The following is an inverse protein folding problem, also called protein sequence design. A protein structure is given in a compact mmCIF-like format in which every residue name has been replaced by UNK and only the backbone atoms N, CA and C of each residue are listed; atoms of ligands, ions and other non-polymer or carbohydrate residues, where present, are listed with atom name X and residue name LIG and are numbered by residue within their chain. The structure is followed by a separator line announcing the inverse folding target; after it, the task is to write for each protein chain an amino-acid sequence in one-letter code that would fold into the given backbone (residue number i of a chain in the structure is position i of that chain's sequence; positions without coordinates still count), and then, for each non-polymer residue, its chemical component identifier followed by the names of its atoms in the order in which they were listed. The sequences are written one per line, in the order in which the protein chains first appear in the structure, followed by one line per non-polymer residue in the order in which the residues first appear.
data_IF_695209632530
#
_entry.id   IF_695209632530
#
_cell.length_a   1.000
_cell.length_b   1.000
_cell.length_c   1.000
_cell.angle_alpha   90.00
_cell.angle_beta   90.00
_cell.angle_gamma   90.00
#
_symmetry.space_group_name_H-M   'P 1'
#
loop_
_entity.id
_entity.type
_entity.pdbx_description
1 polymer ?
#
# COMPACT_ATOMS: atom_id res chain seq x y z
N UNK A 1 -3.02 4.45 73.29
CA UNK A 1 -2.31 5.00 72.54
C UNK A 1 -1.57 4.03 71.75
N UNK A 2 -1.63 3.81 70.33
CA UNK A 2 -0.80 2.41 69.37
C UNK A 2 -2.17 1.43 69.11
N UNK A 3 -2.67 1.82 68.27
CA UNK A 3 -3.30 0.84 67.18
C UNK A 3 -4.01 1.47 65.81
N UNK A 4 -4.39 2.77 65.76
CA UNK A 4 -4.96 3.03 64.16
C UNK A 4 -4.16 3.73 63.60
N UNK A 5 -2.51 3.90 63.00
CA UNK A 5 -1.51 4.08 62.49
C UNK A 5 -1.70 3.45 61.36
N UNK A 6 -1.78 2.05 61.27
CA UNK A 6 -1.30 0.95 59.97
C UNK A 6 -1.80 0.69 59.03
N UNK A 7 -3.27 1.21 59.15
CA UNK A 7 -4.55 0.58 58.36
C UNK A 7 -4.59 2.14 57.06
N UNK A 8 -4.20 3.33 57.44
CA UNK A 8 -4.12 4.38 55.88
C UNK A 8 -2.59 4.35 55.12
N UNK A 9 -1.57 3.83 55.91
CA UNK A 9 -0.47 3.19 54.44
C UNK A 9 -0.47 2.57 53.26
N UNK A 10 -1.24 1.56 53.92
CA UNK A 10 -1.63 0.19 53.09
C UNK A 10 -2.57 1.03 51.74
N UNK A 11 -3.49 1.49 52.07
CA UNK A 11 -4.47 1.85 51.37
C UNK A 11 -3.85 2.77 49.96
N UNK A 12 -2.94 3.52 50.55
CA UNK A 12 -1.89 4.62 49.51
C UNK A 12 -1.23 4.12 48.70
N UNK A 13 -0.38 2.51 49.05
CA UNK A 13 0.31 2.23 48.33
C UNK A 13 -0.27 0.74 47.20
N UNK A 14 -2.12 0.92 47.16
CA UNK A 14 -2.37 -0.14 46.63
C UNK A 14 -2.69 0.78 45.46
N UNK A 15 -3.09 2.56 45.26
CA UNK A 15 -3.32 3.35 44.81
C UNK A 15 -2.73 3.81 43.68
N UNK A 16 -0.91 3.48 44.02
CA UNK A 16 -0.11 3.70 42.47
C UNK A 16 -0.78 2.67 41.21
N UNK A 17 -0.85 3.51 40.21
CA UNK A 17 -1.26 2.94 38.82
C UNK A 17 -2.36 1.88 38.97
N UNK A 18 -3.77 2.20 38.96
CA UNK A 18 -4.46 1.70 37.80
C UNK A 18 -3.83 3.54 36.55
N UNK A 19 -3.21 2.95 36.44
CA UNK A 19 -3.54 3.53 34.82
C UNK A 19 -4.68 2.72 34.29
N UNK A 20 -6.07 4.12 34.05
CA UNK A 20 -6.99 3.20 33.20
C UNK A 20 -6.40 3.26 31.53
N UNK A 21 -5.97 2.54 31.33
CA UNK A 21 -5.50 1.96 29.99
C UNK A 21 -6.59 2.34 29.16
N UNK A 22 -7.01 3.44 28.14
CA UNK A 22 -8.38 3.70 27.49
C UNK A 22 -8.34 2.38 26.51
N UNK A 23 -8.97 2.67 25.24
CA UNK A 23 -9.13 1.32 24.01
C UNK A 23 -7.74 1.04 23.73
N UNK A 24 -7.26 0.02 23.41
CA UNK A 24 -5.25 0.22 22.79
C UNK A 24 -5.89 -1.27 22.08
N UNK A 25 -5.48 -0.69 20.61
CA UNK A 25 -5.42 -1.91 19.46
C UNK A 25 -3.45 -2.26 19.41
N UNK A 26 -3.72 -3.16 19.21
CA UNK A 26 -2.56 -3.86 18.46
C UNK A 26 -2.59 -4.86 17.64
N UNK A 27 -1.80 -4.86 16.35
CA UNK A 27 -1.91 -5.85 15.41
C UNK A 27 -0.73 -6.87 15.97
N UNK A 28 -1.18 -8.20 16.49
CA UNK A 28 -0.18 -9.13 17.14
C UNK A 28 -0.22 -10.08 15.95
N UNK A 29 -0.71 -10.25 14.66
CA UNK A 29 0.06 -10.92 13.78
C UNK A 29 -0.59 -10.45 12.50
N UNK A 30 0.40 -11.00 11.49
CA UNK A 30 0.10 -10.53 9.76
C UNK A 30 0.52 -11.92 9.14
N UNK A 31 -0.46 -12.65 8.54
CA UNK A 31 0.33 -13.82 7.64
C UNK A 31 -0.23 -13.28 6.31
N UNK A 32 1.06 -13.97 5.51
CA UNK A 32 0.60 -13.80 4.05
C UNK A 32 0.39 -14.98 3.49
N UNK A 33 -0.18 -15.62 2.25
CA UNK A 33 -0.26 -17.31 1.92
C UNK A 33 0.57 -17.31 0.81
N UNK A 34 1.97 -17.05 0.88
CA UNK A 34 3.11 -17.31 0.07
C UNK A 34 4.45 -17.53 0.96
N UNK A 35 4.99 -18.81 0.95
CA UNK A 35 6.20 -18.89 1.28
C UNK A 35 7.32 -17.73 0.66
N UNK A 36 7.53 -16.99 -0.62
CA UNK A 36 8.19 -15.87 -1.09
C UNK A 36 7.27 -14.96 -1.89
N UNK A 37 7.49 -13.89 -1.99
CA UNK A 37 7.25 -13.07 -2.23
C UNK A 37 7.38 -12.89 -4.27
N UNK A 38 6.22 -12.97 -5.22
CA UNK A 38 6.92 -12.81 -6.49
C UNK A 38 6.59 -11.26 -7.15
N UNK A 39 7.13 -10.95 -7.49
CA UNK A 39 7.17 -9.26 -7.99
C UNK A 39 5.83 -9.20 -9.13
N UNK A 40 5.01 -8.36 -9.19
CA UNK A 40 3.48 -8.20 -9.62
C UNK A 40 2.52 -9.17 -9.56
N UNK A 41 2.69 -10.04 -8.80
CA UNK A 41 2.14 -10.99 -8.24
C UNK A 41 0.75 -10.73 -7.10
N UNK A 42 -0.15 -11.16 -7.04
CA UNK A 42 -1.25 -10.76 -6.01
C UNK A 42 -1.05 -11.99 -4.48
N UNK A 43 -0.82 -11.65 -3.34
CA UNK A 43 -1.07 -12.18 -2.28
C UNK A 43 -2.26 -12.08 -0.99
N UNK A 44 -2.66 -13.35 -0.64
CA UNK A 44 -4.08 -13.09 0.39
C UNK A 44 -3.03 -13.08 1.56
N UNK A 45 -4.05 -12.03 2.49
CA UNK A 45 -3.39 -11.64 3.87
C UNK A 45 -4.49 -11.95 4.72
N UNK A 46 -3.77 -12.35 5.91
CA UNK A 46 -4.35 -12.44 7.00
C UNK A 46 -3.85 -11.91 8.26
N UNK A 47 -5.03 -10.64 8.98
CA UNK A 47 -4.10 -9.80 10.04
C UNK A 47 -5.51 -10.12 11.45
N UNK A 48 -4.54 -9.73 12.83
CA UNK A 48 -5.18 -10.57 13.54
C UNK A 48 -4.91 -8.66 14.59
N UNK A 49 -6.20 -8.01 14.67
CA UNK A 49 -6.11 -6.64 15.64
C UNK A 49 -6.37 -7.19 17.26
N UNK A 50 -6.03 -7.07 17.73
CA UNK A 50 -6.24 -7.39 19.67
C UNK A 50 -6.82 -5.61 19.92
N UNK A 51 -7.97 -5.73 21.09
CA UNK A 51 -7.63 -4.65 22.24
C UNK A 51 -6.80 -5.13 23.26
N UNK A 52 -5.73 -4.74 23.24
CA UNK A 52 -4.96 -4.76 24.56
C UNK A 52 -5.40 -4.04 25.74
N UNK A 53 -6.48 -2.63 25.51
CA UNK A 53 -6.78 -2.39 26.48
C UNK A 53 -7.56 -2.31 27.96
N UNK A 54 -7.99 -1.83 28.71
CA UNK A 54 -8.76 -2.33 29.41
C UNK A 54 -10.73 -1.63 29.45
N UNK A 55 -11.03 -1.37 27.88
CA UNK A 55 -12.04 -0.35 27.65
C UNK A 55 -12.28 -0.93 26.51
N UNK A 56 -13.91 -1.38 26.01
CA UNK A 56 -14.10 -1.97 24.70
C UNK A 56 -13.56 -0.31 23.52
N UNK A 57 -13.41 -0.99 22.62
CA UNK A 57 -12.88 0.07 21.87
C UNK A 57 -13.20 -0.52 20.30
N UNK A 58 -14.04 1.16 19.49
CA UNK A 58 -14.68 1.52 18.86
C UNK A 58 -13.58 1.57 17.55
N UNK A 59 -13.70 0.78 16.92
CA UNK A 59 -12.48 1.06 15.72
C UNK A 59 -12.86 0.87 14.23
N UNK A 60 -12.76 1.73 13.29
CA UNK A 60 -12.57 1.71 11.88
C UNK A 60 -11.83 0.97 11.59
N UNK A 61 -12.16 0.01 10.40
CA UNK A 61 -11.15 -1.40 10.03
C UNK A 61 -10.51 -0.71 8.94
N UNK A 62 -9.58 0.34 8.87
CA UNK A 62 -9.31 1.00 8.12
C UNK A 62 -7.31 0.76 7.91
N UNK A 63 -7.16 -0.33 6.90
CA UNK A 63 -5.33 -0.54 7.42
C UNK A 63 -5.08 0.01 6.08
N UNK A 64 -3.74 0.45 6.54
CA UNK A 64 -2.94 1.28 5.94
C UNK A 64 -1.75 -0.14 5.67
N UNK A 65 -1.63 -0.43 4.42
CA UNK A 65 -0.02 -0.96 4.13
C UNK A 65 0.66 -0.05 3.42
N UNK A 66 2.51 0.25 3.44
CA UNK A 66 3.18 0.57 2.57
C UNK A 66 4.71 -0.29 2.83
N UNK A 67 5.25 -0.44 1.65
CA UNK A 67 6.39 -1.00 1.12
C UNK A 67 7.26 -0.14 0.86
N UNK A 68 8.26 0.01 2.19
CA UNK A 68 9.36 0.89 2.17
C UNK A 68 8.97 2.24 2.66
N UNK A 69 9.45 2.86 3.59
CA UNK A 69 8.83 4.42 3.78
C UNK A 69 9.04 5.24 2.61
N UNK A 70 9.49 4.87 1.62
CA UNK A 70 9.43 5.87 0.19
C UNK A 70 8.29 5.98 -0.64
N UNK A 71 7.23 4.98 -0.13
CA UNK A 71 6.07 5.13 -0.50
C UNK A 71 4.72 4.83 -0.14
N UNK A 72 5.04 5.60 1.33
CA UNK A 72 4.11 6.15 2.16
C UNK A 72 3.17 7.29 1.50
N UNK A 73 1.62 6.65 1.14
CA UNK A 73 1.10 8.04 0.65
C UNK A 73 0.76 7.13 -1.07
N UNK A 74 1.56 6.65 -1.74
CA UNK A 74 1.65 6.20 -2.85
C UNK A 74 0.58 4.84 -3.09
N UNK A 75 -0.01 4.46 -2.44
CA UNK A 75 -0.52 3.41 -2.02
C UNK A 75 -2.36 3.82 -1.58
N UNK A 76 -3.46 3.61 -2.28
CA UNK A 76 -4.42 3.62 -1.90
C UNK A 76 -4.36 2.82 -0.31
N UNK A 77 -5.17 4.11 0.60
CA UNK A 77 -4.85 3.33 1.78
C UNK A 77 -5.77 1.68 1.90
N UNK A 78 -5.27 0.67 1.85
CA UNK A 78 -5.73 -0.91 1.63
C UNK A 78 -6.75 -1.12 2.52
N UNK A 79 -7.71 -0.58 2.94
CA UNK A 79 -8.96 -0.78 3.47
C UNK A 79 -10.43 -0.27 2.49
N UNK A 80 -9.65 1.35 2.28
CA UNK A 80 -10.78 2.18 2.30
C UNK A 80 -10.96 3.38 1.12
N UNK A 81 -9.88 3.38 0.26
CA UNK A 81 -9.82 4.62 -0.92
C UNK A 81 -11.06 4.11 -1.61
N UNK A 82 -11.48 3.14 -1.77
CA UNK A 82 -12.28 2.82 -2.96
C UNK A 82 -13.71 2.15 -2.67
N UNK A 83 -14.12 2.52 -1.36
CA UNK A 83 -15.53 1.95 -0.84
C UNK A 83 -16.29 3.01 -1.02
N UNK A 84 -15.90 4.14 -1.29
CA UNK A 84 -16.58 5.44 -1.70
C UNK A 84 -17.16 6.01 -2.88
N UNK A 85 -16.74 5.07 -3.96
CA UNK A 85 -17.12 5.54 -5.09
C UNK A 85 -17.76 4.57 -6.47
N UNK A 86 -17.23 3.34 -6.11
CA UNK A 86 -18.15 2.38 -6.84
C UNK A 86 -19.10 1.39 -6.46
N UNK A 87 -19.98 1.09 -6.62
CA UNK A 87 -21.12 0.26 -5.99
C UNK A 87 -20.74 -1.04 -5.40
N UNK A 88 -20.54 -1.02 -3.88
CA UNK A 88 -20.98 -2.34 -2.85
C UNK A 88 -22.00 -2.96 -3.22
N UNK A 89 -22.55 -4.49 -3.15
CA UNK A 89 -23.46 -5.08 -2.63
C UNK A 89 -23.11 -6.23 -1.81
N UNK A 90 -21.75 -6.28 -1.37
CA UNK A 90 -21.93 -7.10 -0.06
C UNK A 90 -20.75 -6.74 0.94
N UNK A 91 -20.78 -6.13 2.43
CA UNK A 91 -20.27 -6.32 2.67
C UNK A 91 -19.39 -7.72 3.65
N UNK A 92 -18.14 -7.66 3.74
CA UNK A 92 -17.74 -8.79 4.25
C UNK A 92 -17.30 -8.87 5.95
N UNK A 93 -18.02 -10.18 5.88
CA UNK A 93 -17.36 -10.38 7.50
C UNK A 93 -16.84 -10.65 8.15
N UNK A 94 -16.54 -10.16 9.15
CA UNK A 94 -14.90 -10.47 9.64
C UNK A 94 -14.63 -11.94 10.46
N UNK A 95 -14.03 -11.76 11.45
CA UNK A 95 -14.19 -13.36 12.87
C UNK A 95 -13.99 -12.13 13.72
N UNK A 96 -14.43 -12.46 14.96
CA UNK A 96 -14.00 -12.05 15.84
C UNK A 96 -13.62 -13.16 17.15
N UNK A 97 -12.24 -13.39 17.68
CA UNK A 97 -12.13 -14.30 18.43
C UNK A 97 -11.99 -13.73 19.94
N UNK A 98 -12.93 -14.03 20.33
CA UNK A 98 -13.05 -13.74 22.25
C UNK A 98 -11.81 -14.21 23.10
N UNK A 99 -11.70 -13.38 24.10
CA UNK A 99 -10.17 -13.61 25.13
C UNK A 99 -10.72 -15.56 25.55
N UNK A 100 -11.55 -16.09 25.38
CA UNK A 100 -11.87 -17.77 25.56
C UNK A 100 -11.44 -18.56 24.63
N UNK A 101 -11.19 -17.82 23.24
CA UNK A 101 -10.88 -18.64 21.85
C UNK A 101 -11.65 -18.99 21.39
N UNK A 102 -13.28 -18.48 21.83
CA UNK A 102 -14.48 -18.64 20.55
C UNK A 102 -14.35 -17.86 19.41
N UNK A 103 -14.98 -17.88 18.37
CA UNK A 103 -15.13 -17.52 17.33
C UNK A 103 -16.39 -17.34 16.85
N UNK A 104 -16.70 -15.84 16.16
CA UNK A 104 -17.71 -15.82 16.02
C UNK A 104 -17.33 -14.57 14.74
N UNK A 105 -18.19 -14.88 13.46
CA UNK A 105 -18.54 -13.70 12.38
C UNK A 105 -19.57 -12.64 12.72
N UNK A 106 -18.44 -11.69 12.38
CA UNK A 106 -19.52 -10.59 12.66
C UNK A 106 -19.62 -9.49 11.28
N UNK A 107 -20.41 -8.64 10.98
CA UNK A 107 -20.57 -8.08 9.48
C UNK A 107 -20.63 -6.40 10.52
N UNK A 108 -19.26 -5.86 9.71
CA UNK A 108 -18.99 -4.69 10.37
C UNK A 108 -20.39 -3.72 10.10
N UNK A 109 -20.54 -2.20 11.44
CA UNK A 109 -21.14 -1.50 10.82
C UNK A 109 -21.25 -0.36 9.93
N UNK A 110 -21.23 -0.45 8.71
CA UNK A 110 -21.59 0.96 7.75
C UNK A 110 -22.21 2.33 8.73
N UNK A 111 -21.29 3.11 8.88
CA UNK A 111 -20.91 4.58 9.35
C UNK A 111 -20.29 5.31 9.18
N UNK A 112 -20.43 6.63 9.66
CA UNK A 112 -19.57 8.25 10.08
C UNK A 112 -19.57 8.57 11.48
N UNK A 113 -18.41 8.63 11.63
CA UNK A 113 -17.94 9.16 12.98
C UNK A 113 -17.25 10.50 12.61
N UNK A 114 -18.55 11.19 13.53
CA UNK A 114 -17.92 12.80 13.35
C UNK A 114 -16.78 13.05 14.63
N UNK A 115 -15.60 13.59 14.42
CA UNK A 115 -14.31 13.39 15.27
C UNK A 115 -14.17 15.23 15.16
N UNK A 116 -13.45 15.54 16.48
CA UNK A 116 -13.05 17.23 16.18
C UNK A 116 -11.58 16.96 15.61
N UNK A 117 -11.19 17.14 14.19
CA UNK A 117 -9.96 17.10 13.95
C UNK A 117 -8.94 18.07 14.49
N UNK A 118 -7.71 18.40 14.63
CA UNK A 118 -6.56 19.59 14.72
C UNK A 118 -6.88 20.63 13.40
N UNK A 119 -6.12 21.98 13.91
CA UNK A 119 -5.94 22.26 12.81
C UNK A 119 -4.81 22.14 11.90
N UNK A 120 -4.70 21.57 10.50
CA UNK A 120 -4.24 21.48 10.10
C UNK A 120 -2.61 22.13 9.61
N UNK A 121 -1.75 21.81 8.98
CA UNK A 121 -0.14 22.59 8.85
C UNK A 121 -0.55 23.48 7.50
N UNK A 122 0.06 24.64 8.01
CA UNK A 122 -0.23 25.55 6.65
C UNK A 122 0.43 24.84 5.23
N UNK A 123 1.74 23.82 5.20
CA UNK A 123 1.43 22.95 3.94
C UNK A 123 0.47 21.69 3.27
N UNK A 124 -0.42 21.99 4.08
CA UNK A 124 -1.47 20.52 3.99
C UNK A 124 -3.05 21.43 3.38
N UNK A 125 -2.78 22.72 4.20
CA UNK A 125 -3.77 24.05 3.55
C UNK A 125 -3.35 24.59 2.09
N UNK A 126 -1.94 24.55 1.58
CA UNK A 126 -1.89 24.95 0.64
C UNK A 126 -2.08 23.67 -0.44
N UNK A 127 -1.68 22.55 0.30
CA UNK A 127 -1.88 21.58 -0.90
C UNK A 127 -3.20 21.58 -1.33
N UNK A 128 -4.37 21.68 -0.41
CA UNK A 128 -5.73 21.79 -0.61
C UNK A 128 -6.39 22.67 -1.48
N UNK A 129 -5.66 23.76 -1.11
CA UNK A 129 -6.26 25.13 -2.48
C UNK A 129 -5.66 24.37 -3.45
N UNK A 130 -4.00 24.21 -4.11
CA UNK A 130 -3.66 24.09 -5.19
C UNK A 130 -4.75 22.26 -5.72
N UNK A 131 -4.88 21.85 -5.11
CA UNK A 131 -6.21 20.80 -5.17
C UNK A 131 -7.57 21.58 -5.67
N UNK A 132 -7.93 22.62 -5.05
CA UNK A 132 -9.28 22.94 -5.19
C UNK A 132 -9.09 23.80 -6.79
N UNK A 133 -7.67 24.51 -6.70
CA UNK A 133 -7.45 25.16 -8.16
C UNK A 133 -7.46 24.67 -9.27
N UNK A 134 -6.89 23.24 -9.09
CA UNK A 134 -6.71 22.50 -10.62
C UNK A 134 -7.98 22.15 -11.17
N UNK A 135 -9.03 21.97 -10.20
CA UNK A 135 -10.46 21.23 -10.45
C UNK A 135 -11.14 23.04 -10.74
N UNK A 136 -11.05 23.79 -10.05
CA UNK A 136 -11.98 25.39 -10.48
C UNK A 136 -11.79 25.44 -12.52
N UNK A 137 -10.66 25.20 -12.89
CA UNK A 137 -10.79 25.28 -14.13
C UNK A 137 -11.67 24.07 -15.30
N UNK A 138 -11.84 22.81 -14.61
CA UNK A 138 -12.52 21.94 -15.16
C UNK A 138 -14.17 22.81 -14.44
N UNK A 139 -14.27 23.41 -13.84
CA UNK A 139 -15.50 23.43 -13.34
C UNK A 139 -16.26 25.16 -13.95
N UNK A 140 -15.24 25.67 -14.31
CA UNK A 140 -15.61 26.92 -14.50
C UNK A 140 -16.10 28.01 -13.25
N UNK A 141 -15.08 27.78 -12.55
CA UNK A 141 -15.26 28.55 -11.22
C UNK A 141 -15.17 30.04 -12.00
N UNK A 142 -16.15 31.06 -10.75
CA UNK A 142 -15.65 32.66 -11.03
C UNK A 142 -14.55 32.85 -9.87
N UNK A 143 -13.58 33.82 -10.60
CA UNK A 143 -13.02 34.39 -9.27
C UNK A 143 -13.19 34.86 -7.97
N UNK A 144 -14.52 35.24 -8.10
CA UNK A 144 -15.10 35.26 -7.00
C UNK A 144 -15.31 34.18 -6.23
N UNK A 145 -15.93 33.01 -6.19
CA UNK A 145 -15.82 31.93 -6.27
C UNK A 145 -14.88 30.73 -5.62
N UNK A 146 -13.66 31.55 -6.38
CA UNK A 146 -12.36 30.63 -5.82
C UNK A 146 -11.99 31.09 -4.79
N UNK A 147 -11.64 32.40 -4.65
CA UNK A 147 -11.71 33.63 -3.52
C UNK A 147 -11.86 32.70 -2.35
N UNK A 148 -13.89 32.65 -2.10
CA UNK A 148 -14.46 32.28 -0.94
C UNK A 148 -13.76 30.77 -0.56
N UNK A 149 -14.00 30.20 -1.41
CA UNK A 149 -13.26 28.80 -0.99
C UNK A 149 -11.86 28.47 -0.97
N UNK A 150 -10.94 29.51 -0.84
CA UNK A 150 -9.93 29.37 -0.41
C UNK A 150 -9.82 30.30 0.96
N UNK A 151 -10.47 30.96 1.51
CA UNK A 151 -11.20 31.62 2.51
C UNK A 151 -11.51 30.30 3.49
N UNK A 152 -12.55 29.96 3.12
CA UNK A 152 -13.42 29.22 3.55
C UNK A 152 -12.35 27.61 4.03
N UNK A 153 -11.59 27.29 3.09
CA UNK A 153 -10.57 26.08 3.54
C UNK A 153 -9.66 26.73 4.50
N UNK A 154 -9.07 28.27 4.38
CA UNK A 154 -8.45 28.60 5.74
C UNK A 154 -8.82 28.46 6.77
N UNK A 155 -10.19 29.18 6.71
CA UNK A 155 -10.88 29.02 8.08
C UNK A 155 -11.23 27.41 8.75
N UNK A 156 -11.77 26.72 8.01
CA UNK A 156 -12.01 25.55 8.11
C UNK A 156 -10.63 25.15 9.09
N UNK A 157 -9.99 24.40 7.65
CA UNK A 157 -9.01 23.60 8.20
C UNK A 157 -7.54 24.34 8.97
N UNK A 158 -7.54 25.89 8.97
CA UNK A 158 -6.56 26.21 9.66
C UNK A 158 -7.21 26.69 11.75
N UNK A 159 -8.41 25.76 11.74
CA UNK A 159 -8.49 25.62 13.01
C UNK A 159 -9.20 23.74 13.56
N UNK A 160 -9.31 23.56 15.09
CA UNK A 160 -9.75 22.62 15.22
C UNK A 160 -11.63 22.69 14.83
N UNK A 161 -11.66 21.65 13.78
CA UNK A 161 -12.88 21.43 12.76
C UNK A 161 -13.73 20.17 13.09
N UNK A 162 -14.67 20.21 12.82
CA UNK A 162 -15.70 18.75 12.86
C UNK A 162 -15.48 17.87 11.74
N UNK A 163 -14.67 16.97 11.32
CA UNK A 163 -14.84 16.15 10.46
C UNK A 163 -15.58 14.76 10.34
N UNK A 164 -15.83 14.51 9.26
CA UNK A 164 -16.41 12.79 9.20
C UNK A 164 -15.80 12.29 8.67
N UNK A 165 -15.60 10.81 9.48
CA UNK A 165 -14.99 9.14 9.01
C UNK A 165 -15.98 8.66 8.57
N UNK A 166 -15.97 8.67 7.03
CA UNK A 166 -17.09 7.31 6.47
C UNK A 166 -15.99 5.69 6.61
N UNK A 167 -16.86 5.49 6.83
CA UNK A 167 -16.16 3.50 7.25
C UNK A 167 -17.14 2.60 7.67
N UNK A 168 -16.18 1.23 7.65
CA UNK A 168 -16.51 -0.18 8.39
C UNK A 168 -16.49 -0.15 10.14
N UNK A 169 -17.16 0.24 10.58
CA UNK A 169 -16.66 0.28 12.24
C UNK A 169 -17.30 -1.56 12.98
N UNK A 170 -16.51 -1.97 13.94
CA UNK A 170 -16.30 -2.78 14.97
C UNK A 170 -15.98 -2.72 16.21
N UNK A 171 -16.91 -3.27 17.49
CA UNK A 171 -16.33 -2.69 18.22
C UNK A 171 -15.83 -3.72 18.80
N UNK A 172 -14.63 -4.27 19.46
CA UNK A 172 -14.01 -5.01 20.53
C UNK A 172 -13.71 -4.69 22.17
N UNK A 173 -14.67 -5.86 22.51
CA UNK A 173 -14.10 -6.05 23.74
C UNK A 173 -12.44 -6.10 24.82
N UNK A 174 -12.47 -5.68 25.91
CA UNK A 174 -11.14 -6.22 26.02
C UNK A 174 -10.63 -7.77 26.38
N UNK A 175 -9.35 -7.82 25.25
CA UNK A 175 -8.80 -9.37 25.18
C UNK A 175 -9.13 -9.78 24.23
N UNK A 176 -10.82 -9.16 23.19
CA UNK A 176 -10.66 -9.83 22.03
C UNK A 176 -10.68 -9.52 20.92
N UNK A 177 -10.34 -10.12 19.66
CA UNK A 177 -9.19 -9.62 18.55
C UNK A 177 -10.30 -10.21 17.23
N UNK A 178 -10.13 -9.17 16.65
CA UNK A 178 -10.73 -9.41 14.95
C UNK A 178 -9.47 -9.88 13.82
N UNK A 179 -9.98 -10.89 13.10
CA UNK A 179 -9.43 -11.08 12.29
C UNK A 179 -9.95 -10.91 11.30
N UNK A 180 -9.12 -10.71 10.34
CA UNK A 180 -9.04 -9.92 8.80
C UNK A 180 -8.47 -10.99 7.98
N UNK A 181 -9.75 -11.70 7.44
CA UNK A 181 -8.53 -12.47 5.82
C UNK A 181 -9.58 -11.92 4.73
N UNK A 182 -8.45 -11.51 3.90
CA UNK A 182 -8.38 -10.90 2.72
C UNK A 182 -9.29 -11.86 1.43
N UNK A 183 -9.58 -13.23 1.76
CA UNK A 183 -10.14 -14.29 1.05
C UNK A 183 -11.59 -13.69 1.35
N UNK A 184 -11.68 -13.36 2.39
CA UNK A 184 -13.54 -13.28 2.63
C UNK A 184 -13.98 -11.75 2.18
N UNK A 185 -12.73 -11.04 1.32
CA UNK A 185 -13.25 -9.83 0.42
C UNK A 185 -12.91 -9.70 -0.77
N UNK A 186 -13.33 -8.55 -1.30
CA UNK A 186 -13.34 -8.78 -2.89
C UNK A 186 -12.42 -9.04 -3.65
N UNK A 187 -12.11 -9.92 -4.47
CA UNK A 187 -10.75 -10.18 -5.03
C UNK A 187 -9.62 -9.63 -5.43
N UNK A 188 -10.28 -8.30 -5.84
CA UNK A 188 -9.97 -7.00 -6.67
C UNK A 188 -9.16 -6.61 -5.30
N UNK A 189 -9.57 -6.24 -4.59
CA UNK A 189 -9.35 -5.52 -3.51
C UNK A 189 -8.10 -5.65 -2.23
N UNK A 190 -8.77 -7.05 -1.89
CA UNK A 190 -7.69 -7.85 -0.31
C UNK A 190 -6.54 -8.19 -0.68
N UNK A 191 -6.08 -8.25 -2.07
CA UNK A 191 -4.89 -9.26 -1.89
C UNK A 191 -4.07 -8.12 -2.62
N UNK A 192 -2.52 -7.83 -1.43
CA UNK A 192 -1.33 -7.53 -1.73
C UNK A 192 -0.57 -7.20 -2.95
N UNK A 193 -0.53 -6.55 -3.91
CA UNK A 193 0.47 -6.25 -4.79
C UNK A 193 1.59 -5.85 -4.33
N UNK A 194 3.01 -6.22 -4.80
CA UNK A 194 4.45 -6.01 -4.39
C UNK A 194 4.51 -4.90 -5.69
N UNK A 195 4.87 -3.79 -5.53
CA UNK A 195 5.53 -3.12 -6.61
C UNK A 195 7.17 -3.43 -6.64
N UNK A 196 7.56 -3.09 -7.98
CA UNK A 196 9.21 -3.49 -8.75
C UNK A 196 9.48 -1.95 -9.01
N UNK A 197 10.02 -1.53 -8.44
CA UNK A 197 10.90 -0.23 -8.78
C UNK A 197 12.47 -0.74 -9.01
N UNK A 198 12.95 -1.59 -7.83
CA UNK A 198 14.25 -2.23 -8.03
C UNK A 198 14.50 -3.40 -8.92
N UNK A 199 15.33 -3.93 -10.08
CA UNK A 199 15.69 -4.77 -11.13
C UNK A 199 16.45 -5.30 -9.81
N UNK A 200 16.70 -6.18 -9.30
CA UNK A 200 17.70 -7.75 -9.11
C UNK A 200 17.71 -9.09 -9.38
N UNK A 201 19.03 -9.63 -9.58
CA UNK A 201 19.29 -10.87 -9.68
C UNK A 201 19.22 -11.33 -8.15
N UNK A 202 19.50 -10.36 -7.38
CA UNK A 202 19.53 -11.41 -5.98
C UNK A 202 17.82 -11.73 -5.18
N UNK A 203 17.53 -11.73 -4.11
CA UNK A 203 16.02 -11.76 -3.41
C UNK A 203 16.46 -10.35 -2.93
N UNK A 204 15.27 -9.73 -3.37
CA UNK A 204 15.03 -8.40 -2.55
C UNK A 204 14.17 -8.62 -0.79
N UNK A 205 15.03 -8.08 -0.08
CA UNK A 205 14.14 -7.65 1.17
C UNK A 205 13.37 -7.11 0.94
N UNK A 206 11.73 -7.01 1.56
CA UNK A 206 10.96 -6.23 1.10
C UNK A 206 10.83 -6.13 2.79
N UNK A 207 10.40 -4.59 3.15
CA UNK A 207 9.89 -4.19 4.41
C UNK A 207 8.13 -3.96 4.48
N UNK A 208 7.44 -5.10 4.83
CA UNK A 208 5.72 -4.44 5.10
C UNK A 208 5.63 -3.96 6.28
N UNK A 209 5.27 -2.69 6.29
CA UNK A 209 4.26 -1.91 7.42
C UNK A 209 3.07 -1.74 7.58
N UNK A 210 2.23 -1.85 8.32
CA UNK A 210 0.67 -1.85 8.37
C UNK A 210 0.44 -1.26 9.93
N UNK A 211 -0.70 0.22 9.87
CA UNK A 211 -0.87 0.76 10.50
C UNK A 211 -2.41 0.77 10.36
N UNK A 212 -2.68 0.89 11.96
CA UNK A 212 -4.15 0.62 12.53
C UNK A 212 -4.37 2.17 12.69
N UNK A 213 -5.65 2.93 11.97
CA UNK A 213 -5.88 3.75 11.89
C UNK A 213 -7.27 3.94 12.67
N UNK A 214 -7.24 3.92 13.89
CA UNK A 214 -8.68 2.98 14.24
C UNK A 214 -9.39 5.46 14.11
N UNK A 215 -9.55 6.22 13.79
CA UNK A 215 -10.12 7.86 13.67
C UNK A 215 -9.18 8.92 13.13
N UNK A 216 -8.14 8.38 12.14
CA UNK A 216 -7.30 9.61 11.81
C UNK A 216 -6.50 10.21 12.32
N UNK A 217 -6.41 9.73 13.48
CA UNK A 217 -4.86 10.05 14.79
C UNK A 217 -3.88 10.20 14.18
N UNK A 218 -3.21 10.56 13.23
CA UNK A 218 -1.89 9.51 12.63
C UNK A 218 -0.86 10.73 13.05
N UNK A 219 -1.49 11.61 13.32
CA UNK A 219 -0.48 12.70 13.50
C UNK A 219 0.20 12.89 14.75
N UNK A 220 -0.30 11.58 16.40
CA UNK A 220 0.28 11.36 17.06
C UNK A 220 0.36 9.65 16.63
N UNK A 221 2.13 9.57 17.31
CA UNK A 221 2.22 8.08 17.19
C UNK A 221 1.75 7.26 18.65
N UNK A 222 1.03 6.76 18.70
CA UNK A 222 0.72 5.91 19.93
C UNK A 222 1.58 4.42 19.27
N UNK A 223 2.65 3.93 20.05
CA UNK A 223 3.29 2.89 19.73
C UNK A 223 2.93 1.17 19.41
N UNK A 224 1.43 1.65 19.83
CA UNK A 224 0.98 0.20 19.80
C UNK A 224 0.23 -0.05 18.27
N UNK A 225 -0.21 0.96 17.46
CA UNK A 225 -0.48 0.91 15.92
C UNK A 225 -0.44 0.15 14.86
N UNK A 226 1.68 0.56 15.03
CA UNK A 226 2.35 -0.05 13.86
C UNK A 226 2.71 -1.32 13.93
N UNK A 227 2.94 -2.17 13.12
CA UNK A 227 3.85 -3.44 12.76
C UNK A 227 4.30 -3.86 11.84
N UNK A 228 5.23 -3.93 11.68
CA UNK A 228 6.56 -4.38 10.78
C UNK A 228 7.18 -5.82 10.54
N UNK A 229 7.08 -6.55 9.33
CA UNK A 229 7.54 -7.51 9.16
C UNK A 229 8.47 -7.38 7.83
N UNK A 230 9.40 -8.03 7.73
CA UNK A 230 10.23 -8.71 6.75
C UNK A 230 10.03 -9.49 5.81
N UNK A 231 9.80 -9.51 4.42
CA UNK A 231 9.41 -10.50 3.89
C UNK A 231 10.64 -10.70 2.54
N UNK A 232 10.96 -11.58 1.87
CA UNK A 232 11.99 -11.79 0.68
C UNK A 232 10.97 -12.13 -0.69
N UNK A 233 11.42 -10.97 -1.49
CA UNK A 233 10.53 -10.86 -2.50
C UNK A 233 11.98 -11.59 -3.28
N UNK A 234 11.40 -12.53 -4.67
CA UNK A 234 11.87 -13.17 -5.07
C UNK A 234 12.91 -12.42 -6.37
N UNK A 235 14.10 -12.41 -6.81
CA UNK A 235 14.62 -11.74 -7.64
C UNK A 235 13.81 -11.47 -9.24
N UNK A 236 13.67 -10.74 -9.78
CA UNK A 236 12.97 -10.03 -10.76
C UNK A 236 13.74 -10.19 -12.06
N UNK A 237 15.08 -10.48 -11.90
CA UNK A 237 16.11 -10.88 -13.06
C UNK A 237 16.22 -11.91 -12.87
N UNK A 238 16.49 -13.16 -14.37
CA UNK A 238 16.82 -13.89 -13.98
C UNK A 238 18.06 -13.98 -15.16
N UNK A 239 19.25 -14.90 -14.93
CA UNK A 239 21.02 -14.70 -15.30
C UNK A 239 20.35 -16.17 -15.98
N UNK A 240 21.18 -16.40 -17.26
CA UNK A 240 21.23 -17.28 -18.24
C UNK A 240 22.78 -18.23 -17.39
N UNK A 241 22.55 -19.68 -18.08
CA UNK A 241 21.71 -20.07 -18.85
C UNK A 241 20.52 -20.45 -18.18
N UNK A 242 19.04 -20.54 -19.00
CA UNK A 242 18.30 -21.10 -18.00
C UNK A 242 16.88 -21.47 -19.60
N UNK A 243 16.55 -22.45 -18.92
CA UNK A 243 15.41 -22.99 -19.77
C UNK A 243 13.87 -21.91 -19.69
N UNK A 244 13.47 -22.06 -21.20
CA UNK A 244 12.51 -21.01 -20.91
C UNK A 244 10.92 -21.67 -20.06
N UNK A 245 10.28 -20.86 -19.14
CA UNK A 245 9.50 -21.21 -18.32
C UNK A 245 8.21 -20.02 -18.85
N UNK A 246 7.03 -19.81 -17.67
CA UNK A 246 5.85 -18.80 -17.97
C UNK A 246 6.32 -17.51 -17.78
N UNK A 247 7.26 -17.36 -16.76
CA UNK A 247 8.17 -16.59 -16.17
C UNK A 247 9.24 -16.05 -17.11
N UNK A 248 10.06 -16.91 -17.98
CA UNK A 248 11.54 -16.20 -18.78
C UNK A 248 10.60 -17.09 -20.15
N UNK A 249 12.08 -16.19 -21.14
CA UNK A 249 12.17 -16.79 -22.12
C UNK A 249 13.23 -17.76 -22.23
N UNK A 250 13.63 -18.56 -23.36
CA UNK A 250 15.10 -19.29 -23.10
C UNK A 250 16.49 -18.46 -23.24
N UNK A 251 16.97 -18.70 -22.14
CA UNK A 251 18.43 -18.02 -21.97
C UNK A 251 19.78 -18.99 -22.56
N UNK A 252 20.33 -18.38 -23.43
CA UNK A 252 21.37 -19.53 -23.82
C UNK A 252 23.01 -19.60 -23.23
N UNK A 253 23.64 -18.64 -22.46
CA UNK A 253 24.52 -18.13 -21.98
C UNK A 253 24.55 -17.44 -20.96
N UNK A 254 25.81 -16.74 -20.07
CA UNK A 254 25.62 -16.32 -19.27
C UNK A 254 25.72 -15.09 -19.11
N UNK A 255 25.52 -14.46 -20.24
CA UNK A 255 25.51 -12.78 -20.82
C UNK A 255 23.98 -12.21 -21.10
N UNK A 256 22.92 -13.48 -20.89
CA UNK A 256 21.78 -13.34 -21.46
C UNK A 256 20.83 -13.32 -19.85
N UNK A 257 20.17 -12.09 -19.74
CA UNK A 257 19.37 -11.72 -18.55
C UNK A 257 17.86 -11.78 -19.06
N UNK A 258 16.96 -11.93 -18.36
CA UNK A 258 15.63 -11.73 -18.58
C UNK A 258 15.14 -10.72 -17.50
N UNK A 259 14.21 -9.72 -17.30
CA UNK A 259 13.96 -8.92 -16.63
C UNK A 259 12.44 -8.73 -16.84
N UNK A 260 11.68 -9.23 -15.83
CA UNK A 260 10.15 -9.37 -15.59
C UNK A 260 9.24 -8.22 -15.07
N UNK A 261 10.10 -7.37 -14.60
CA UNK A 261 10.15 -6.49 -13.65
C UNK A 261 10.32 -4.77 -14.29
N UNK A 262 9.48 -3.79 -13.68
CA UNK A 262 10.00 -2.14 -13.97
C UNK A 262 11.03 -2.07 -12.93
N UNK A 263 12.28 -1.39 -13.38
CA UNK A 263 13.17 -0.52 -12.09
C UNK A 263 14.49 -0.67 -13.02
N UNK A 264 15.44 -0.41 -11.66
CA UNK A 264 16.50 0.27 -12.18
C UNK A 264 17.66 -1.23 -11.66
N UNK A 265 18.68 -1.18 -12.34
CA UNK A 265 19.95 -2.23 -11.65
C UNK A 265 20.85 -2.36 -12.27
N UNK A 266 22.17 -3.05 -11.63
CA UNK A 266 23.32 -2.97 -12.46
C UNK A 266 23.46 -4.46 -12.63
N UNK A 267 23.51 -4.58 -13.72
CA UNK A 267 24.27 -6.02 -14.57
C UNK A 267 25.30 -5.77 -15.32
N UNK A 268 26.64 -6.48 -15.04
CA UNK A 268 28.03 -6.56 -15.18
C UNK A 268 28.68 -5.02 -15.90
N UNK A 269 28.06 -4.55 -14.58
CA UNK A 269 28.80 -3.30 -14.65
C UNK A 269 27.94 -1.93 -15.31
N UNK A 270 26.92 -2.26 -16.15
CA UNK A 270 25.76 -1.12 -17.03
C UNK A 270 25.18 -0.98 -16.16
N UNK A 271 24.44 0.12 -15.75
CA UNK A 271 22.86 0.48 -15.36
C UNK A 271 22.36 0.36 -16.17
N UNK A 272 21.02 -0.50 -15.80
CA UNK A 272 20.25 -1.00 -16.65
C UNK A 272 18.57 -0.61 -15.61
N UNK A 273 17.86 0.59 -16.91
CA UNK A 273 16.95 1.03 -15.93
C UNK A 273 15.46 0.63 -17.00
N UNK A 274 14.34 0.35 -16.76
CA UNK A 274 13.24 -0.03 -17.34
C UNK A 274 12.31 1.05 -16.65
N UNK A 275 11.44 1.80 -17.30
CA UNK A 275 10.34 2.40 -16.81
C UNK A 275 9.33 2.71 -17.93
N UNK A 276 7.93 3.08 -17.38
CA UNK A 276 6.84 2.93 -18.21
C UNK A 276 5.99 4.22 -17.32
N UNK A 277 5.05 4.66 -18.05
CA UNK A 277 4.15 6.03 -17.40
C UNK A 277 3.06 5.16 -16.89
N UNK A 278 2.38 5.82 -15.91
CA UNK A 278 1.44 4.82 -14.78
C UNK A 278 0.44 4.75 -15.41
N UNK A 279 -0.34 3.77 -15.73
CA UNK A 279 -1.86 3.46 -16.74
C UNK A 279 -2.82 4.00 -16.26
N UNK A 280 -2.41 4.54 -14.61
CA UNK A 280 -3.24 5.22 -14.42
C UNK A 280 -3.75 6.72 -14.19
N UNK A 281 -2.93 7.44 -14.95
CA UNK A 281 -2.70 8.93 -15.10
C UNK A 281 -2.69 9.09 -16.88
N UNK A 282 -3.90 9.12 -17.29
CA UNK A 282 -4.29 9.33 -18.93
C UNK A 282 -3.36 10.70 -19.29
N UNK A 283 -2.13 10.09 -19.80
CA UNK A 283 -1.38 11.21 -20.85
C UNK A 283 -1.50 10.83 -21.87
N UNK A 284 -1.15 11.66 -23.06
CA UNK A 284 -1.65 11.20 -24.41
C UNK A 284 -0.74 10.05 -25.35
N UNK A 285 0.56 9.72 -24.76
CA UNK A 285 1.71 8.74 -25.38
C UNK A 285 2.36 8.00 -23.77
N UNK A 286 1.42 6.57 -23.56
CA UNK A 286 2.14 5.73 -22.45
C UNK A 286 3.20 5.53 -23.21
N UNK A 287 4.86 5.69 -22.83
CA UNK A 287 6.05 5.12 -23.18
C UNK A 287 6.46 4.34 -22.38
N UNK A 288 7.66 3.09 -23.20
CA UNK A 288 8.12 2.16 -22.28
C UNK A 288 9.56 2.98 -22.62
N UNK A 289 10.37 3.12 -21.34
CA UNK A 289 11.63 3.40 -21.74
C UNK A 289 12.71 2.53 -21.13
N UNK A 290 13.75 2.39 -21.93
CA UNK A 290 14.99 1.30 -21.07
C UNK A 290 16.51 2.21 -21.56
N UNK A 291 16.76 2.13 -20.22
CA UNK A 291 17.92 2.82 -20.59
C UNK A 291 19.37 2.11 -19.83
N UNK A 292 20.32 2.31 -21.08
CA UNK A 292 21.49 1.32 -20.54
C UNK A 292 22.90 2.46 -20.82
N UNK A 293 23.22 2.44 -19.26
CA UNK A 293 24.04 4.08 -18.72
C UNK A 293 23.42 5.23 -18.96
N UNK A 294 22.52 5.63 -19.15
CA UNK A 294 21.87 6.81 -19.12
C UNK A 294 21.28 7.14 -20.94
N UNK A 295 21.39 6.07 -21.86
CA UNK A 295 21.73 5.46 -23.00
C UNK A 295 20.04 5.22 -23.32
N UNK A 296 19.04 5.91 -22.86
CA UNK A 296 17.49 5.57 -23.23
C UNK A 296 16.89 5.36 -24.99
N UNK A 297 16.27 4.20 -24.73
CA UNK A 297 15.53 3.73 -26.09
C UNK A 297 13.80 3.83 -25.43
N UNK A 298 12.95 4.89 -26.51
CA UNK A 298 11.95 4.68 -25.82
C UNK A 298 10.93 3.94 -26.72
N UNK A 299 9.71 3.16 -26.54
CA UNK A 299 8.84 2.70 -27.67
C UNK A 299 7.23 2.57 -26.50
N UNK A 300 6.69 2.88 -28.03
CA UNK A 300 5.06 3.62 -28.03
C UNK A 300 4.43 2.32 -27.12
N UNK A 301 3.55 2.44 -26.07
CA UNK A 301 3.37 1.31 -25.48
C UNK A 301 1.85 0.87 -27.05
N UNK A 302 0.91 2.13 -27.41
CA UNK A 302 0.39 1.45 -28.47
C UNK A 302 1.07 0.60 -29.62
N UNK A 303 2.17 1.54 -30.51
CA UNK A 303 3.05 0.93 -31.17
C UNK A 303 3.13 -0.82 -30.82
N UNK A 304 3.59 -1.18 -29.59
CA UNK A 304 3.57 -2.15 -28.83
C UNK A 304 2.77 -3.29 -28.84
N UNK A 305 1.44 -2.67 -28.83
CA UNK A 305 0.10 -3.67 -28.31
C UNK A 305 -0.29 -3.34 -30.10
N UNK A 306 0.09 -2.99 -30.74
CA UNK A 306 -0.49 -2.76 -32.30
C UNK A 306 0.29 -4.31 -32.94
N UNK A 307 1.37 -4.20 -32.63
CA UNK A 307 2.32 -5.19 -32.70
C UNK A 307 2.38 -6.35 -32.22
N UNK A 308 2.12 -6.17 -30.99
CA UNK A 308 1.36 -7.77 -30.61
C UNK A 308 0.16 -8.10 -30.93
N UNK A 309 -0.86 -7.10 -31.40
CA UNK A 309 -1.48 -7.76 -32.59
C UNK A 309 -1.71 -8.43 -33.59
N UNK A 310 -0.73 -7.42 -34.37
CA UNK A 310 -0.26 -8.56 -35.75
C UNK A 310 0.49 -9.79 -35.30
N UNK A 311 1.23 -9.99 -34.23
CA UNK A 311 2.19 -11.19 -34.38
C UNK A 311 1.47 -12.27 -33.38
N UNK A 312 0.36 -12.43 -33.32
CA UNK A 312 -0.35 -13.09 -32.66
C UNK A 312 -0.09 -15.11 -33.50
N UNK A 313 0.96 -14.63 -34.42
CA UNK A 313 1.85 -16.39 -34.90
C UNK A 313 3.10 -16.27 -34.72
N UNK A 314 3.86 -15.61 -33.80
CA UNK A 314 5.01 -14.99 -34.02
C UNK A 314 5.57 -15.80 -32.34
N UNK A 315 7.25 -15.56 -32.18
CA UNK A 315 8.00 -16.04 -31.28
C UNK A 315 8.21 -15.26 -29.89
N UNK A 316 6.55 -14.68 -29.60
CA UNK A 316 6.20 -13.83 -28.88
C UNK A 316 6.69 -12.39 -28.07
N UNK A 317 7.83 -12.07 -29.49
CA UNK A 317 8.40 -10.56 -29.59
C UNK A 317 7.39 -9.66 -29.94
N UNK A 318 7.36 -8.70 -29.08
CA UNK A 318 6.17 -7.16 -29.08
C UNK A 318 7.09 -5.98 -30.33
N UNK A 319 8.47 -5.95 -30.33
CA UNK A 319 8.88 -5.25 -30.86
C UNK A 319 11.11 -5.60 -31.39
N UNK A 320 10.90 -5.02 -32.87
CA UNK A 320 12.05 -5.04 -33.43
C UNK A 320 13.41 -5.45 -32.29
N UNK A 321 14.61 -6.36 -32.21
CA UNK A 321 15.85 -5.97 -31.79
C UNK A 321 16.35 -4.23 -31.41
N UNK A 322 17.04 -4.21 -30.38
CA UNK A 322 17.50 -3.03 -30.55
C UNK A 322 18.64 -2.83 -29.44
N UNK A 323 19.68 -2.22 -30.41
CA UNK A 323 21.19 -2.72 -29.23
C UNK A 323 21.60 -0.72 -28.85
N UNK A 324 21.44 -0.75 -27.52
CA UNK A 324 21.25 0.29 -26.74
C UNK A 324 23.03 0.19 -25.73
N UNK A 325 23.72 1.23 -26.17
CA UNK A 325 25.16 0.93 -25.82
C UNK A 325 25.85 -0.54 -24.98
N UNK A 326 26.11 -1.44 -26.01
CA UNK A 326 26.46 -2.89 -26.20
C UNK A 326 25.47 -3.54 -25.36
N UNK A 327 24.37 -3.59 -25.05
CA UNK A 327 23.52 -4.35 -24.67
C UNK A 327 22.26 -4.63 -25.81
N UNK A 328 22.08 -5.75 -26.18
CA UNK A 328 20.86 -6.21 -27.24
C UNK A 328 19.73 -6.51 -26.32
N UNK A 329 18.74 -5.87 -26.73
CA UNK A 329 17.67 -5.62 -25.99
C UNK A 329 16.35 -6.35 -26.59
N UNK A 330 15.61 -7.23 -26.14
CA UNK A 330 14.35 -7.83 -26.71
C UNK A 330 13.18 -8.25 -25.83
N UNK A 331 11.75 -7.27 -26.46
CA UNK A 331 10.99 -7.00 -25.99
C UNK A 331 10.20 -8.12 -26.14
N UNK A 332 9.52 -8.79 -24.83
CA UNK A 332 8.55 -9.93 -24.93
C UNK A 332 6.76 -9.42 -24.14
N UNK A 333 6.23 -10.30 -24.73
CA UNK A 333 4.73 -10.15 -23.86
C UNK A 333 4.63 -10.30 -22.23
N UNK A 334 6.19 -10.92 -21.64
CA UNK A 334 6.07 -10.99 -20.19
C UNK A 334 7.39 -10.18 -19.44
N UNK A 335 7.93 -9.55 -20.23
CA UNK A 335 9.19 -9.09 -20.23
C UNK A 335 10.45 -8.87 -21.33
N UNK A 336 11.64 -8.56 -20.57
CA UNK A 336 12.18 -8.35 -21.39
C UNK A 336 13.91 -8.62 -21.25
N UNK A 337 14.41 -9.02 -22.53
CA UNK A 337 15.94 -9.98 -22.83
C UNK A 337 16.65 -9.03 -22.72
N UNK A 338 17.92 -9.34 -22.04
CA UNK A 338 18.98 -8.40 -22.33
C UNK A 338 20.28 -9.39 -22.84
N UNK A 339 21.23 -9.01 -24.03
CA UNK A 339 22.07 -9.49 -24.04
C UNK A 339 23.35 -9.08 -24.58
N UNK A 340 24.52 -8.72 -23.37
CA UNK A 340 25.50 -8.10 -23.34
C UNK A 340 26.49 -8.71 -24.42
N UNK A 341 27.00 -8.01 -25.24
CA UNK A 341 27.45 -8.35 -26.55
C UNK A 341 29.27 -7.66 -26.74
#
# INVERSE_FOLDING_TARGET
MKKIFAISTILIFCLSFLAIAGPDLTVMDLDIDADSIVPGEKYHYTIDIKNVGDEDSFTRLANFYYIDEEYKGTYPGALLTVLSDRAQTEISTVTIIAADGSESKVTPEDGTILYMAPAESEERIQERIEGMMARADTFGWTEEEIQENIENIQETFGNPHEDGVEGLFITLAPGETVRYDSKDTYQGFGALSFPVSTLSIDPIPVTLTFEIDPLLESDDNINNNVYTTELVMEPNVIQGPKEETDKNRELDDENEYFAYALGCTTIQGKEICVSGDDPNIPDEEESLIISVDGVEQEYSLYGLMMAWLNNFFGDGKVAPTEIVNGVEIRLYDNGFKFTFV
#
